data_IF_750813690571
#
_entry.id   IF_750813690571
#
_cell.length_a   1.000
_cell.length_b   1.000
_cell.length_c   1.000
_cell.angle_alpha   90.00
_cell.angle_beta   90.00
_cell.angle_gamma   90.00
#
_symmetry.space_group_name_H-M   'P 1'
#
loop_
_entity.id
_entity.type
_entity.pdbx_description
1 polymer ?
#
# COMPACT_ATOMS: atom_id res chain seq x y z
N UNK A 1 41.47 -27.78 -14.82
CA UNK A 1 42.11 -25.87 -14.54
C UNK A 1 41.28 -25.15 -13.37
N UNK A 2 41.71 -24.63 -12.28
CA UNK A 2 41.41 -23.90 -11.32
C UNK A 2 42.10 -22.89 -11.22
N UNK A 3 41.54 -21.56 -11.67
CA UNK A 3 41.83 -20.29 -11.38
C UNK A 3 40.49 -19.37 -11.69
N UNK A 4 40.12 -18.51 -10.61
CA UNK A 4 40.82 -17.56 -9.59
C UNK A 4 39.52 -17.08 -8.88
N UNK A 5 39.15 -17.32 -7.86
CA UNK A 5 38.31 -15.94 -7.05
C UNK A 5 39.23 -14.91 -7.17
N UNK A 6 38.02 -13.65 -7.50
CA UNK A 6 38.74 -12.41 -7.25
C UNK A 6 37.66 -11.89 -6.32
N UNK A 7 37.92 -10.64 -5.69
CA UNK A 7 37.63 -10.51 -4.36
C UNK A 7 36.51 -9.14 -4.79
N UNK A 8 35.08 -9.22 -4.18
CA UNK A 8 34.49 -7.87 -3.86
C UNK A 8 35.15 -6.77 -3.12
N UNK A 9 35.90 -5.63 -4.04
CA UNK A 9 36.31 -4.87 -2.77
C UNK A 9 35.63 -3.34 -3.48
N UNK A 10 34.38 -3.19 -2.85
CA UNK A 10 33.23 -1.68 -3.16
C UNK A 10 33.66 -1.38 -2.42
N UNK A 11 34.72 -0.26 -2.21
CA UNK A 11 35.28 0.92 -1.02
C UNK A 11 33.94 1.88 -0.86
N UNK A 12 33.07 1.10 0.19
CA UNK A 12 31.87 2.55 0.30
C UNK A 12 32.61 3.46 0.95
N UNK A 13 32.85 5.02 0.07
CA UNK A 13 33.31 5.90 0.56
C UNK A 13 32.46 6.47 1.24
N UNK A 14 32.39 7.20 2.64
CA UNK A 14 31.59 8.15 3.01
C UNK A 14 31.14 8.95 3.05
N UNK A 15 30.35 9.91 1.51
CA UNK A 15 30.47 10.82 1.48
C UNK A 15 29.25 11.58 2.39
N UNK A 16 29.77 12.46 3.58
CA UNK A 16 29.26 13.15 4.25
C UNK A 16 27.81 14.73 3.49
N UNK A 17 26.83 14.49 3.21
CA UNK A 17 26.42 15.43 2.69
C UNK A 17 26.16 15.84 3.57
N UNK A 18 26.65 16.92 4.77
CA UNK A 18 25.91 18.08 5.40
C UNK A 18 25.09 19.27 4.45
N UNK A 19 23.87 18.81 3.87
CA UNK A 19 22.94 19.35 3.66
C UNK A 19 21.76 19.52 4.71
N UNK A 20 21.48 21.17 5.00
CA UNK A 20 20.14 21.04 5.85
C UNK A 20 19.44 19.86 6.69
N UNK A 21 19.06 20.55 7.62
CA UNK A 21 18.02 19.64 8.56
C UNK A 21 17.15 20.25 8.79
N UNK A 22 16.18 20.17 7.57
CA UNK A 22 14.84 20.19 7.88
C UNK A 22 14.12 19.08 8.50
N UNK A 23 13.77 19.30 9.76
CA UNK A 23 13.13 18.24 10.58
C UNK A 23 12.58 17.25 10.16
N UNK A 24 13.06 16.34 9.66
CA UNK A 24 12.32 15.29 9.32
C UNK A 24 11.53 14.75 9.95
N UNK A 25 10.41 13.87 9.89
CA UNK A 25 9.66 13.76 11.21
C UNK A 25 10.31 12.51 11.61
N UNK A 26 10.86 12.01 12.86
CA UNK A 26 11.47 10.71 12.55
C UNK A 26 10.69 9.53 12.16
N UNK A 27 11.56 9.06 11.12
CA UNK A 27 11.31 7.80 10.41
C UNK A 27 11.02 6.89 11.31
N UNK A 28 9.25 6.31 11.13
CA UNK A 28 8.55 5.75 11.93
C UNK A 28 9.29 4.06 11.07
N UNK A 29 9.64 3.42 11.92
CA UNK A 29 10.63 1.76 11.30
C UNK A 29 9.11 0.59 11.60
N UNK A 30 8.82 0.69 10.63
CA UNK A 30 7.97 -0.33 10.71
C UNK A 30 8.56 -1.84 10.52
N UNK A 31 7.85 -3.01 11.17
CA UNK A 31 8.82 -4.65 10.91
C UNK A 31 7.78 -5.07 10.51
N UNK A 32 7.74 -5.87 9.17
CA UNK A 32 6.84 -6.63 9.12
C UNK A 32 6.49 -8.47 9.79
N UNK A 33 5.58 -8.90 9.77
CA UNK A 33 5.81 -10.44 10.47
C UNK A 33 6.74 -11.41 9.52
N UNK A 34 7.41 -12.19 9.64
CA UNK A 34 8.48 -13.00 8.91
C UNK A 34 7.72 -13.63 8.10
N UNK A 35 8.43 -14.40 6.66
CA UNK A 35 7.29 -15.00 5.35
C UNK A 35 6.56 -16.37 6.35
N UNK A 36 6.93 -17.30 7.44
CA UNK A 36 6.57 -18.19 8.49
C UNK A 36 5.12 -17.75 9.11
N UNK A 37 5.39 -16.10 9.69
CA UNK A 37 4.02 -15.84 10.24
C UNK A 37 2.80 -15.35 9.70
N UNK A 38 3.49 -14.58 7.88
CA UNK A 38 2.59 -14.55 6.90
C UNK A 38 2.12 -15.50 6.17
N UNK A 39 2.43 -16.95 6.01
CA UNK A 39 2.20 -17.84 5.80
C UNK A 39 0.84 -18.36 6.41
N UNK A 40 0.99 -18.33 8.25
CA UNK A 40 0.24 -18.88 8.78
C UNK A 40 -1.30 -17.54 8.50
N UNK A 41 -1.19 -16.59 8.50
CA UNK A 41 -2.08 -15.59 8.51
C UNK A 41 -2.68 -16.01 7.08
N UNK A 42 -2.13 -16.27 6.26
CA UNK A 42 -2.92 -17.25 4.62
C UNK A 42 -3.64 -17.94 5.14
N UNK A 43 -3.79 -18.75 5.95
CA UNK A 43 -4.91 -20.27 6.28
C UNK A 43 -5.71 -19.93 7.10
N UNK A 44 -5.69 -18.05 7.82
CA UNK A 44 -6.66 -17.57 8.51
C UNK A 44 -8.14 -18.49 8.07
N UNK A 45 -8.90 -18.98 8.60
CA UNK A 45 -10.77 -18.96 8.30
C UNK A 45 -10.92 -17.70 8.65
N UNK A 46 -12.24 -17.80 8.39
CA UNK A 46 -13.46 -16.41 8.11
C UNK A 46 -13.33 -15.82 9.20
N UNK A 47 -13.82 -17.01 10.61
CA UNK A 47 -13.98 -16.34 12.02
C UNK A 47 -12.68 -15.87 12.67
N UNK A 48 -11.39 -16.02 12.08
CA UNK A 48 -10.13 -15.77 12.70
C UNK A 48 -10.40 -14.45 11.87
N UNK A 49 -9.87 -13.98 10.95
CA UNK A 49 -10.20 -12.70 10.47
C UNK A 49 -11.27 -11.73 10.74
N UNK A 50 -12.47 -12.35 11.02
CA UNK A 50 -14.06 -11.65 11.54
C UNK A 50 -13.13 -11.15 12.78
N UNK A 51 -12.81 -11.73 14.12
CA UNK A 51 -12.22 -11.37 14.93
C UNK A 51 -11.07 -10.18 15.04
N UNK A 52 -10.66 -10.60 14.36
CA UNK A 52 -9.39 -9.09 13.83
C UNK A 52 -9.39 -8.03 13.51
N UNK A 53 -10.72 -8.35 12.12
CA UNK A 53 -11.40 -7.04 12.00
C UNK A 53 -12.75 -6.15 13.02
N UNK A 54 -13.07 -7.13 13.63
CA UNK A 54 -14.22 -6.27 14.68
C UNK A 54 -12.98 -5.75 15.96
N UNK A 55 -11.42 -6.39 15.86
CA UNK A 55 -11.13 -5.63 17.13
C UNK A 55 -10.22 -4.41 16.63
N UNK A 56 -10.05 -3.89 15.59
CA UNK A 56 -9.62 -3.50 14.54
C UNK A 56 -10.37 -2.13 14.40
N UNK A 57 -11.94 -2.50 13.99
CA UNK A 57 -13.11 -1.28 13.64
C UNK A 57 -13.59 -1.11 15.44
N UNK A 58 -13.35 -1.46 16.52
CA UNK A 58 -13.22 -1.37 17.84
C UNK A 58 -12.08 0.00 18.22
N UNK A 59 -10.98 -0.75 18.08
CA UNK A 59 -9.82 0.45 18.40
C UNK A 59 -9.90 1.44 17.17
N UNK A 60 -10.42 1.53 16.16
CA UNK A 60 -10.59 2.95 15.59
C UNK A 60 -11.38 3.60 15.93
N UNK A 61 -12.79 3.24 16.92
CA UNK A 61 -13.37 4.42 17.61
C UNK A 61 -12.57 5.08 18.32
N UNK A 62 -11.82 4.92 18.53
CA UNK A 62 -10.58 5.80 19.86
C UNK A 62 -9.83 6.48 19.28
N UNK A 63 -9.99 7.20 17.76
CA UNK A 63 -9.17 7.89 17.26
C UNK A 63 -9.93 9.27 17.21
N UNK A 64 -11.49 9.73 17.59
CA UNK A 64 -11.79 10.75 17.43
C UNK A 64 -11.93 11.73 16.09
N UNK A 65 -11.86 10.89 14.72
CA UNK A 65 -11.95 11.59 13.69
C UNK A 65 -13.50 11.67 12.89
N UNK A 66 -13.69 12.36 12.36
CA UNK A 66 -14.86 12.84 11.84
C UNK A 66 -15.11 12.92 10.25
N UNK A 67 -13.78 12.70 9.76
CA UNK A 67 -13.62 12.79 8.06
C UNK A 67 -13.79 10.86 7.80
N UNK A 68 -14.41 10.64 6.85
CA UNK A 68 -14.99 9.43 6.65
C UNK A 68 -13.69 8.72 5.67
N UNK A 69 -12.74 9.71 4.79
CA UNK A 69 -11.54 8.99 4.16
C UNK A 69 -9.95 9.10 5.33
N UNK A 70 -9.87 9.73 5.97
CA UNK A 70 -8.98 9.68 7.28
C UNK A 70 -9.40 8.48 8.22
N UNK A 71 -10.48 8.32 8.18
CA UNK A 71 -11.46 7.09 9.57
C UNK A 71 -10.52 5.81 8.18
N UNK A 72 -11.43 6.01 7.34
CA UNK A 72 -10.50 4.29 6.05
C UNK A 72 -9.63 4.32 6.67
N UNK A 73 -8.63 5.53 6.33
CA UNK A 73 -7.04 4.82 6.05
C UNK A 73 -6.85 4.68 7.81
N UNK A 74 -7.10 5.13 8.74
CA UNK A 74 -7.13 4.61 10.11
C UNK A 74 -7.07 3.34 10.06
N UNK A 75 -8.50 2.53 9.76
CA UNK A 75 -8.77 1.28 9.81
C UNK A 75 -7.67 0.53 8.86
N UNK A 76 -7.03 1.05 7.79
CA UNK A 76 -6.38 0.25 6.79
C UNK A 76 -5.04 0.04 7.52
N UNK A 77 -4.61 1.32 8.09
CA UNK A 77 -3.10 1.03 9.21
C UNK A 77 -3.43 0.53 9.96
N UNK A 78 -4.26 0.05 10.96
CA UNK A 78 -4.66 -0.79 12.16
C UNK A 78 -4.55 -2.22 11.62
N UNK A 79 -5.42 -2.74 10.57
CA UNK A 79 -5.25 -3.61 9.88
C UNK A 79 -3.90 -4.26 9.37
N UNK A 80 -3.16 -3.30 9.06
CA UNK A 80 -2.02 -3.88 8.44
C UNK A 80 -1.10 -3.92 9.67
N UNK A 81 -1.31 -3.29 10.70
CA UNK A 81 -0.56 -3.34 12.19
C UNK A 81 -0.94 -4.57 12.65
N UNK A 82 -2.52 -4.61 12.85
CA UNK A 82 -3.14 -6.53 13.66
C UNK A 82 -2.47 -7.33 12.47
N UNK A 83 -2.58 -7.28 11.03
CA UNK A 83 -2.35 -8.69 10.16
C UNK A 83 -0.86 -8.87 10.40
N UNK A 84 -0.38 -7.80 9.66
CA UNK A 84 1.13 -7.80 8.82
C UNK A 84 1.78 -7.55 9.83
N UNK A 85 2.20 -6.48 10.28
CA UNK A 85 3.15 -5.78 10.91
C UNK A 85 3.45 -6.59 12.40
N UNK A 86 4.66 -6.42 13.06
CA UNK A 86 5.07 -6.79 14.48
C UNK A 86 5.15 -5.74 15.29
N UNK A 87 5.34 -4.47 14.87
CA UNK A 87 5.64 -3.05 15.10
C UNK A 87 4.02 -2.80 16.21
N UNK A 88 3.83 -2.35 17.26
CA UNK A 88 2.75 -1.70 18.06
C UNK A 88 3.58 -0.44 17.79
N UNK A 89 1.79 0.04 16.99
CA UNK A 89 1.98 1.43 16.85
C UNK A 89 1.21 2.13 17.69
N UNK A 90 1.72 3.44 18.28
CA UNK A 90 0.88 4.43 19.05
C UNK A 90 -0.05 5.02 18.26
N UNK A 91 -1.00 5.69 19.11
CA UNK A 91 -1.83 6.48 18.34
C UNK A 91 -1.77 7.24 17.43
N UNK A 92 -0.76 8.08 17.51
CA UNK A 92 0.35 9.48 17.19
C UNK A 92 0.34 9.12 15.57
N UNK A 93 1.51 7.28 15.94
CA UNK A 93 2.05 6.96 14.47
C UNK A 93 0.67 6.13 13.74
N UNK A 94 -0.07 5.95 14.16
CA UNK A 94 -1.00 5.74 13.37
C UNK A 94 -1.84 6.37 12.49
N UNK A 95 -2.21 7.64 13.36
CA UNK A 95 -2.49 9.13 12.19
C UNK A 95 -1.25 9.29 11.74
N UNK A 96 -0.19 9.46 12.37
CA UNK A 96 0.72 9.76 10.95
C UNK A 96 0.94 9.34 9.59
N UNK A 97 0.87 7.81 9.82
CA UNK A 97 1.02 6.87 9.07
C UNK A 97 -0.10 6.69 7.38
N UNK A 98 -1.14 6.70 8.52
CA UNK A 98 -2.68 6.75 7.22
C UNK A 98 -2.31 7.82 6.81
N UNK A 99 -2.22 9.31 7.14
CA UNK A 99 -2.08 10.39 6.65
C UNK A 99 -1.11 10.12 4.98
N UNK A 100 0.18 10.08 5.76
CA UNK A 100 1.33 9.66 4.62
C UNK A 100 0.76 8.35 3.12
N UNK A 101 0.43 7.65 3.93
CA UNK A 101 0.00 6.49 2.93
C UNK A 101 -1.45 7.35 1.94
N UNK A 102 -2.15 7.80 2.65
CA UNK A 102 -3.63 8.73 1.71
C UNK A 102 -2.70 9.79 0.86
N UNK A 103 -2.05 10.55 1.41
CA UNK A 103 -1.16 11.73 0.54
C UNK A 103 -0.42 10.87 -0.42
N UNK A 104 0.98 9.89 -0.30
CA UNK A 104 1.40 9.05 -1.38
C UNK A 104 0.19 8.88 -1.87
N UNK A 105 -0.65 8.22 -2.03
CA UNK A 105 -1.98 7.37 -2.81
C UNK A 105 -2.29 8.62 -3.65
N UNK A 106 -2.31 9.80 -3.34
CA UNK A 106 -2.95 10.94 -4.29
C UNK A 106 -1.89 11.13 -4.80
N UNK A 107 -0.56 11.24 -4.54
CA UNK A 107 0.24 11.93 -5.36
C UNK A 107 0.77 10.65 -6.45
N UNK A 108 0.98 9.39 -6.12
CA UNK A 108 1.12 8.26 -6.91
C UNK A 108 -0.08 8.17 -8.00
N UNK A 109 -1.41 8.41 -7.90
CA UNK A 109 -2.67 8.50 -9.06
C UNK A 109 -2.34 10.37 -9.86
N UNK A 110 -2.00 11.41 -9.34
CA UNK A 110 -1.74 12.52 -10.03
C UNK A 110 -0.14 12.38 -11.08
N UNK A 111 0.71 11.93 -10.65
CA UNK A 111 1.67 11.20 -11.56
C UNK A 111 1.30 10.54 -12.69
N UNK A 112 0.15 9.67 -12.42
CA UNK A 112 0.18 8.84 -13.74
C UNK A 112 -1.45 9.61 -14.35
N UNK A 113 -1.95 10.47 -14.21
CA UNK A 113 -2.68 11.79 -14.47
C UNK A 113 -1.27 12.40 -15.70
N UNK A 114 -0.70 13.14 -14.66
CA UNK A 114 -0.49 14.12 -15.19
C UNK A 114 0.92 13.71 -16.52
N UNK A 115 1.81 12.99 -16.11
CA UNK A 115 3.13 12.62 -16.60
C UNK A 115 2.99 11.47 -17.66
N UNK A 116 1.54 10.82 -17.90
CA UNK A 116 1.82 9.52 -18.62
C UNK A 116 0.27 9.51 -18.86
N UNK A 117 -0.70 10.37 -18.82
CA UNK A 117 -2.00 10.14 -19.09
C UNK A 117 -2.96 8.86 -19.13
N UNK A 118 -2.94 8.72 -17.82
CA UNK A 118 -3.62 7.67 -17.50
C UNK A 118 -4.64 8.09 -16.98
N UNK A 119 -5.75 8.12 -17.71
CA UNK A 119 -7.23 9.15 -17.19
C UNK A 119 -7.94 7.43 -17.23
N UNK A 120 -8.88 7.50 -16.17
CA UNK A 120 -9.89 6.37 -15.18
C UNK A 120 -11.18 6.88 -16.23
N UNK A 121 -12.19 6.25 -16.42
CA UNK A 121 -13.09 6.43 -17.03
C UNK A 121 -13.77 5.31 -15.92
N UNK A 122 -14.65 5.72 -15.12
CA UNK A 122 -15.72 5.38 -14.12
C UNK A 122 -16.22 3.71 -14.28
N UNK A 123 -17.27 3.98 -16.10
CA UNK A 123 -17.70 2.49 -16.47
C UNK A 123 -16.50 1.38 -16.82
N UNK A 124 -15.39 1.71 -17.04
CA UNK A 124 -14.33 1.18 -16.96
C UNK A 124 -13.54 0.53 -16.08
N UNK A 125 -13.89 1.47 -14.76
CA UNK A 125 -13.59 0.87 -13.74
C UNK A 125 -14.28 -0.30 -12.98
N UNK A 126 -15.56 0.29 -12.97
CA UNK A 126 -16.63 -0.83 -12.69
C UNK A 126 -16.63 -1.88 -12.95
N UNK A 127 -16.33 -2.19 -14.73
CA UNK A 127 -15.96 -3.07 -15.55
C UNK A 127 -15.12 -3.89 -15.02
N UNK A 128 -13.80 -3.11 -14.39
CA UNK A 128 -12.46 -3.85 -13.76
C UNK A 128 -13.45 -4.57 -12.40
N UNK A 129 -13.51 -3.63 -11.39
CA UNK A 129 -13.95 -4.52 -10.35
C UNK A 129 -14.94 -5.68 -10.49
N UNK A 130 -15.90 -5.63 -11.41
CA UNK A 130 -16.84 -7.01 -11.81
C UNK A 130 -16.48 -7.74 -12.04
N UNK A 131 -15.00 -8.17 -12.61
CA UNK A 131 -13.83 -9.16 -13.09
C UNK A 131 -13.81 -9.99 -11.46
N UNK A 132 -13.92 -9.35 -10.38
CA UNK A 132 -13.02 -10.02 -9.04
C UNK A 132 -14.53 -10.03 -7.86
N UNK A 133 -15.84 -9.67 -8.62
CA UNK A 133 -16.75 -9.82 -7.60
C UNK A 133 -17.35 -11.18 -7.37
N UNK A 134 -16.74 -12.05 -8.19
CA UNK A 134 -17.37 -13.79 -7.79
C UNK A 134 -16.19 -14.11 -6.63
N UNK A 135 -14.88 -13.43 -6.59
CA UNK A 135 -13.47 -13.91 -5.57
C UNK A 135 -13.59 -12.89 -4.25
N UNK A 136 -14.54 -14.46 -3.20
CA UNK A 136 -14.30 -13.76 -2.17
C UNK A 136 -13.73 -14.56 -1.35
N UNK A 137 -12.60 -14.13 -0.87
CA UNK A 137 -11.60 -14.99 0.37
C UNK A 137 -11.77 -14.75 1.59
N UNK A 138 -11.64 -15.85 2.44
CA UNK A 138 -12.09 -15.57 4.02
C UNK A 138 -11.97 -13.97 4.57
N UNK A 139 -10.74 -13.57 4.14
CA UNK A 139 -10.54 -12.17 4.42
C UNK A 139 -11.63 -10.73 4.38
N UNK A 140 -11.69 -11.26 2.85
CA UNK A 140 -12.58 -10.24 2.09
C UNK A 140 -14.24 -9.94 3.07
N UNK A 141 -14.42 -11.49 2.66
CA UNK A 141 -15.91 -11.83 3.50
C UNK A 141 -15.93 -11.22 4.86
N UNK A 142 -14.88 -11.60 5.61
CA UNK A 142 -14.94 -11.09 7.01
C UNK A 142 -14.65 -9.80 7.10
N UNK A 143 -14.10 -9.16 6.35
CA UNK A 143 -13.97 -7.34 6.54
C UNK A 143 -15.14 -7.36 6.00
N UNK A 144 -15.80 -7.12 5.27
CA UNK A 144 -17.19 -6.70 4.48
C UNK A 144 -18.62 -7.21 5.76
N UNK A 145 -18.50 -7.92 6.38
CA UNK A 145 -19.25 -8.45 7.68
C UNK A 145 -19.08 -7.30 8.99
N UNK A 146 -17.42 -7.29 9.34
CA UNK A 146 -17.24 -6.51 10.01
C UNK A 146 -17.66 -4.91 9.52
N UNK A 147 -17.41 -4.73 8.88
CA UNK A 147 -17.83 -3.15 8.26
C UNK A 147 -19.69 -3.17 8.13
N UNK A 148 -20.70 -4.09 8.41
CA UNK A 148 -21.29 -4.29 8.14
C UNK A 148 -22.23 -3.66 6.93
N UNK A 149 -21.67 -4.43 6.01
CA UNK A 149 -21.79 -3.90 4.31
C UNK A 149 -21.57 -5.12 3.59
N UNK A 150 -22.35 -5.10 2.28
CA UNK A 150 -22.11 -5.97 1.19
C UNK A 150 -20.67 -6.18 0.66
N UNK A 151 -20.29 -6.99 0.11
CA UNK A 151 -19.15 -7.49 -0.76
C UNK A 151 -19.07 -6.48 -2.09
N UNK A 152 -19.78 -6.49 -2.73
CA UNK A 152 -20.33 -5.16 -3.46
C UNK A 152 -20.10 -3.87 -2.76
N UNK A 153 -20.18 -3.43 -1.74
CA UNK A 153 -20.62 -2.36 -1.49
C UNK A 153 -18.81 -2.05 -0.56
N UNK A 154 -18.44 -3.10 -0.25
CA UNK A 154 -16.98 -2.93 0.16
C UNK A 154 -16.29 -2.47 -1.48
N UNK A 155 -16.37 -3.28 -2.43
CA UNK A 155 -15.59 -2.98 -3.97
C UNK A 155 -15.65 -1.96 -4.73
N UNK A 156 -17.12 -1.78 -4.52
CA UNK A 156 -17.48 -0.56 -5.38
C UNK A 156 -17.46 0.59 -5.01
N UNK A 157 -17.38 0.98 -3.28
CA UNK A 157 -17.66 2.27 -2.52
C UNK A 157 -16.03 2.48 -1.54
N UNK A 158 -16.26 1.32 -0.73
CA UNK A 158 -15.21 1.65 0.21
C UNK A 158 -13.66 1.30 -0.26
N UNK A 159 -13.49 0.49 -0.65
CA UNK A 159 -12.39 -0.10 -1.47
C UNK A 159 -12.13 0.13 -3.06
N UNK A 160 -13.04 0.34 -3.24
CA UNK A 160 -12.97 1.33 -4.51
C UNK A 160 -11.64 1.68 -5.07
N UNK A 161 -11.38 2.56 -4.10
CA UNK A 161 -9.47 3.06 -4.24
C UNK A 161 -8.66 2.07 -4.54
N UNK A 162 -8.65 0.73 -3.63
CA UNK A 162 -7.70 -0.32 -4.26
C UNK A 162 -7.45 -1.09 -5.08
N UNK A 163 -9.02 -1.04 -6.12
CA UNK A 163 -9.29 -1.66 -7.60
C UNK A 163 -8.69 -0.44 -8.28
N UNK A 164 -8.95 0.51 -8.11
CA UNK A 164 -8.64 1.69 -8.95
C UNK A 164 -7.05 2.03 -9.04
N UNK A 165 -6.35 1.76 -8.01
CA UNK A 165 -4.80 1.28 -8.15
C UNK A 165 -4.10 -0.07 -9.04
N UNK A 166 -5.01 -0.98 -8.87
CA UNK A 166 -4.78 -2.26 -9.89
C UNK A 166 -4.83 -1.47 -11.45
N UNK A 167 -6.09 -0.93 -11.37
CA UNK A 167 -6.66 -0.62 -13.00
C UNK A 167 -5.58 0.53 -13.60
N UNK A 168 -5.25 1.92 -12.84
CA UNK A 168 -4.14 2.71 -12.83
C UNK A 168 -2.53 2.01 -13.35
N UNK A 169 -2.34 0.71 -12.20
CA UNK A 169 -1.06 0.38 -12.90
C UNK A 169 -1.12 -0.77 -14.15
N UNK A 170 -2.21 -1.36 -14.33
CA UNK A 170 -2.64 -1.98 -15.61
C UNK A 170 -2.48 -1.01 -16.89
N UNK A 171 -2.70 -0.07 -16.73
CA UNK A 171 -2.60 1.01 -18.11
C UNK A 171 -1.34 1.62 -18.04
N UNK A 172 -0.91 2.18 -16.83
CA UNK A 172 0.84 3.08 -16.62
C UNK A 172 1.21 1.76 -16.88
N UNK A 173 1.86 0.55 -16.61
CA UNK A 173 2.71 -0.74 -16.79
C UNK A 173 3.67 -0.08 -18.61
N UNK A 174 2.31 -0.37 -19.20
CA UNK A 174 2.28 -0.01 -20.98
C UNK A 174 3.07 1.50 -21.22
N UNK A 175 2.92 1.98 -20.29
CA UNK A 175 3.65 3.01 -21.21
C UNK A 175 5.32 3.50 -20.46
N UNK A 176 5.02 3.39 -18.92
CA UNK A 176 6.43 2.30 -18.63
C UNK A 176 7.36 1.61 -19.17
N UNK A 177 6.68 0.62 -19.89
CA UNK A 177 7.65 -0.45 -20.73
C UNK A 177 8.23 0.12 -21.95
N UNK A 178 7.23 1.27 -22.37
CA UNK A 178 8.03 1.84 -23.49
C UNK A 178 8.82 3.02 -23.28
N UNK A 179 8.79 3.85 -21.83
CA UNK A 179 9.60 4.29 -21.72
C UNK A 179 11.32 4.45 -21.29
N UNK A 180 10.86 3.52 -20.42
CA UNK A 180 12.19 2.50 -19.64
C UNK A 180 12.77 1.17 -20.61
N UNK A 181 11.86 0.98 -21.79
CA UNK A 181 12.50 0.44 -22.43
C UNK A 181 12.92 -1.79 -21.61
N UNK A 182 11.81 -1.73 -20.80
CA UNK A 182 11.65 -2.56 -20.15
C UNK A 182 10.36 -3.41 -19.62
N UNK A 183 10.35 -4.77 -19.55
CA UNK A 183 8.78 -5.49 -19.05
C UNK A 183 9.53 -6.17 -17.79
N UNK A 184 10.66 -5.74 -16.88
CA UNK A 184 10.90 -6.33 -15.64
C UNK A 184 9.87 -5.54 -14.53
N UNK A 185 9.44 -6.04 -14.43
CA UNK A 185 7.96 -5.37 -13.14
C UNK A 185 8.70 -4.80 -12.20
N UNK A 186 9.52 -5.55 -11.50
CA UNK A 186 10.27 -4.78 -10.33
C UNK A 186 11.28 -3.76 -10.45
N UNK A 187 11.66 -3.35 -11.69
CA UNK A 187 12.43 -2.10 -12.41
C UNK A 187 11.33 -1.11 -12.54
N UNK A 188 10.01 -1.65 -13.35
CA UNK A 188 9.10 -0.54 -13.56
C UNK A 188 8.62 -0.08 -11.98
N UNK A 189 8.34 -0.77 -11.11
CA UNK A 189 7.95 -0.87 -9.86
C UNK A 189 8.56 0.16 -9.45
N UNK A 190 9.86 0.10 -8.96
CA UNK A 190 10.81 1.02 -8.48
C UNK A 190 11.27 2.29 -9.17
N UNK A 191 11.27 2.45 -10.56
CA UNK A 191 11.59 3.86 -11.53
C UNK A 191 10.39 4.48 -11.08
N UNK A 192 9.31 4.07 -10.82
CA UNK A 192 7.49 4.66 -10.84
C UNK A 192 7.30 4.99 -9.02
N UNK A 193 7.95 4.03 -8.11
CA UNK A 193 8.05 4.43 -7.16
C UNK A 193 9.53 5.68 -6.58
N UNK A 194 10.43 5.91 -7.78
CA UNK A 194 11.17 7.12 -7.32
C UNK A 194 10.87 8.16 -7.83
N UNK A 195 9.85 8.01 -8.95
CA UNK A 195 8.96 9.19 -9.49
C UNK A 195 7.57 9.86 -8.21
N UNK A 196 7.40 8.90 -7.77
CA UNK A 196 6.79 9.50 -6.26
C UNK A 196 7.20 9.85 -5.61
N UNK A 197 8.20 9.38 -4.80
CA UNK A 197 9.30 10.15 -4.16
C UNK A 197 10.01 11.46 -3.96
N UNK A 198 10.19 11.50 -5.51
CA UNK A 198 10.92 12.73 -5.26
C UNK A 198 10.04 13.89 -5.68
N UNK A 199 8.62 14.05 -5.92
CA UNK A 199 7.00 14.36 -5.71
C UNK A 199 6.86 14.82 -4.40
N UNK A 200 7.01 14.12 -3.40
CA UNK A 200 6.68 14.11 -1.84
C UNK A 200 7.64 14.80 -1.43
N UNK A 201 9.21 14.56 -2.04
CA UNK A 201 10.53 15.38 -1.41
C UNK A 201 10.88 16.72 -1.95
N UNK A 202 9.84 17.13 -3.07
CA UNK A 202 9.92 18.54 -4.12
C UNK A 202 9.64 19.74 -3.46
#
# INVERSE_FOLDING_TARGET
>A
MKVLVSIFLLSFSLVSITGCQKNSPDQITVKLKSKKEQEYLANYSYSQYKKAYDEVLSEAQNFKVHDDSQKKWIIRTLVQEKLYNKTDLSKKQVVQLSKQEEHTYKIWKAIALDKYHVHIENEKLDRYINKFEKYSPPSKAAFADSLGITQKELDHKYDRDMFEQGYIWSLLRTKLEKKYRTADEGKLKKVYEKEVADAIGG
#
